data_IF_982040314071
#
_entry.id   IF_982040314071
#
_cell.length_a   1.000
_cell.length_b   1.000
_cell.length_c   1.000
_cell.angle_alpha   90.00
_cell.angle_beta   90.00
_cell.angle_gamma   90.00
#
_symmetry.space_group_name_H-M   'P 1'
#
loop_
_entity.id
_entity.type
_entity.pdbx_description
1 polymer ?
#
# COMPACT_ATOMS: atom_id res chain seq x y z
N UNK A 1 3.83 -23.82 15.45
CA UNK A 1 3.92 -22.60 16.06
C UNK A 1 3.03 -21.59 15.58
N UNK A 2 1.63 -21.75 16.25
CA UNK A 2 0.69 -21.40 16.07
C UNK A 2 0.68 -19.41 16.38
N UNK A 3 0.29 -18.73 15.16
CA UNK A 3 0.78 -17.40 15.02
C UNK A 3 -0.23 -16.85 15.38
N UNK A 4 -1.15 -16.63 16.47
CA UNK A 4 -2.46 -16.25 17.36
C UNK A 4 -2.22 -15.09 17.45
N UNK A 5 -1.48 -13.90 16.38
CA UNK A 5 -1.81 -12.52 15.92
C UNK A 5 -2.05 -12.37 14.50
N UNK A 6 -1.59 -13.56 13.82
CA UNK A 6 -1.96 -13.28 12.58
C UNK A 6 -3.49 -14.10 12.10
N UNK A 7 -4.12 -14.66 12.99
CA UNK A 7 -5.85 -15.45 13.17
C UNK A 7 -6.51 -13.93 11.91
N UNK A 8 -6.44 -12.54 12.93
CA UNK A 8 -7.74 -11.78 12.47
C UNK A 8 -6.91 -10.80 12.06
N UNK A 9 -5.61 -10.45 11.46
CA UNK A 9 -4.95 -9.33 11.30
C UNK A 9 -5.29 -9.13 9.52
N UNK A 10 -5.41 -10.32 8.45
CA UNK A 10 -5.78 -9.89 7.28
C UNK A 10 -7.35 -10.05 7.07
N UNK A 11 -8.15 -10.57 8.19
CA UNK A 11 -9.62 -10.34 7.85
C UNK A 11 -10.05 -8.60 8.61
N UNK A 12 -9.29 -8.52 9.30
CA UNK A 12 -9.52 -6.79 9.87
C UNK A 12 -9.20 -5.70 8.78
N UNK A 13 -8.15 -6.19 7.52
CA UNK A 13 -7.87 -5.60 6.80
C UNK A 13 -8.45 -5.56 5.83
N UNK A 14 -8.93 -6.90 5.28
CA UNK A 14 -10.30 -6.96 4.27
C UNK A 14 -11.12 -6.35 4.65
N UNK A 15 -11.75 -5.96 5.77
CA UNK A 15 -12.72 -5.42 6.96
C UNK A 15 -12.90 -3.94 6.13
N UNK A 16 -11.80 -3.32 6.14
CA UNK A 16 -12.08 -2.28 5.45
C UNK A 16 -11.13 -1.92 4.04
N UNK A 17 -12.14 -2.66 3.12
CA UNK A 17 -11.71 -2.62 1.62
C UNK A 17 -13.47 -1.99 1.57
N UNK A 18 -13.36 -1.10 0.53
CA UNK A 18 -14.23 0.03 0.33
C UNK A 18 -14.22 0.89 1.23
N UNK A 19 -13.97 1.19 2.70
CA UNK A 19 -14.31 2.18 3.62
C UNK A 19 -13.30 3.82 3.28
N UNK A 20 -14.54 4.57 3.31
CA UNK A 20 -13.84 5.92 2.87
C UNK A 20 -13.64 6.81 4.96
N UNK A 21 -12.60 7.10 5.01
CA UNK A 21 -12.41 7.88 6.21
C UNK A 21 -12.49 9.71 5.89
N UNK A 22 -13.68 10.30 6.40
CA UNK A 22 -13.42 11.63 5.57
C UNK A 22 -12.79 12.46 7.58
N UNK A 23 -11.54 13.14 7.05
CA UNK A 23 -11.58 14.41 8.08
C UNK A 23 -11.81 15.63 7.72
N UNK A 24 -11.87 16.08 9.23
CA UNK A 24 -12.54 17.73 9.35
C UNK A 24 -11.38 18.59 7.96
N UNK A 25 -12.13 19.64 7.22
CA UNK A 25 -11.14 20.23 6.32
C UNK A 25 -11.39 19.81 5.19
N UNK A 26 -12.17 18.54 5.12
CA UNK A 26 -12.59 17.53 3.61
C UNK A 26 -11.17 17.16 2.80
N UNK A 27 -10.46 16.38 3.56
CA UNK A 27 -9.64 15.31 3.06
C UNK A 27 -10.54 14.14 3.39
N UNK A 28 -10.25 12.87 2.48
CA UNK A 28 -10.60 11.59 2.91
C UNK A 28 -9.17 10.54 2.66
N UNK A 29 -9.43 9.46 3.60
CA UNK A 29 -8.70 8.15 2.97
C UNK A 29 -9.34 7.17 2.32
N UNK A 30 -9.03 6.44 1.38
CA UNK A 30 -10.10 5.52 0.48
C UNK A 30 -9.18 4.41 0.90
N UNK A 31 -10.01 3.43 1.19
CA UNK A 31 -9.46 1.79 1.59
C UNK A 31 -9.38 0.87 0.14
N UNK A 32 -9.04 0.33 -0.14
CA UNK A 32 -9.24 -0.86 -1.52
C UNK A 32 -8.40 -1.95 -1.44
N UNK A 33 -9.03 -3.08 -0.78
CA UNK A 33 -8.32 -4.10 -0.02
C UNK A 33 -9.23 -5.19 -0.77
N UNK A 34 -8.03 -6.14 -1.81
CA UNK A 34 -9.22 -7.08 -1.71
C UNK A 34 -8.07 -8.78 -1.86
N UNK A 35 -8.75 -9.61 -1.07
CA UNK A 35 -7.84 -10.71 -1.88
C UNK A 35 -8.11 -11.42 -3.41
N UNK A 36 -6.82 -12.11 -3.90
CA UNK A 36 -6.47 -12.17 -5.00
C UNK A 36 -5.97 -13.49 -5.09
N UNK A 37 -6.29 -14.12 -6.38
CA UNK A 37 -5.36 -15.25 -6.28
C UNK A 37 -3.83 -15.34 -6.35
N UNK A 38 -3.17 -16.10 -5.34
CA UNK A 38 -1.37 -15.90 -5.07
C UNK A 38 -1.06 -16.08 -6.78
N UNK A 39 -0.12 -14.89 -7.35
CA UNK A 39 0.69 -14.89 -8.41
C UNK A 39 1.97 -15.22 -8.07
N UNK A 40 2.82 -15.05 -8.96
CA UNK A 40 4.46 -15.34 -8.67
C UNK A 40 4.86 -13.98 -8.75
N UNK A 41 4.39 -12.91 -8.83
CA UNK A 41 4.17 -11.46 -8.42
C UNK A 41 3.62 -11.13 -7.07
N UNK A 42 2.35 -12.10 -6.38
CA UNK A 42 1.68 -11.65 -5.73
C UNK A 42 1.88 -12.68 -4.68
N UNK A 43 2.82 -13.39 -3.97
CA UNK A 43 2.84 -14.38 -3.45
C UNK A 43 2.12 -14.48 -2.54
N UNK A 44 1.62 -13.38 -1.90
CA UNK A 44 0.84 -13.13 -0.71
C UNK A 44 -0.91 -13.02 -0.89
N UNK A 45 -1.07 -13.37 -2.45
CA UNK A 45 -2.61 -13.27 -2.93
C UNK A 45 -3.47 -12.32 -2.06
N UNK A 46 -2.65 -10.52 -2.14
CA UNK A 46 -3.28 -9.98 -1.52
C UNK A 46 -2.98 -8.52 -2.97
N UNK A 47 -4.19 -7.92 -3.15
CA UNK A 47 -4.61 -6.68 -4.08
C UNK A 47 -4.74 -5.59 -3.57
N UNK A 48 -3.99 -4.55 -2.60
CA UNK A 48 -4.16 -2.94 -1.75
C UNK A 48 -4.10 -1.67 -2.96
N UNK A 49 -4.71 -0.73 -2.25
CA UNK A 49 -4.34 0.72 -2.89
C UNK A 49 -4.82 1.18 -1.84
N UNK A 50 -3.73 2.43 -1.37
CA UNK A 50 -4.39 3.08 0.21
C UNK A 50 -4.22 4.83 -0.74
N UNK A 51 -5.15 5.45 -0.78
CA UNK A 51 -5.03 6.75 -0.93
C UNK A 51 -5.61 7.77 -0.21
N UNK A 52 -4.97 9.00 -0.33
CA UNK A 52 -5.20 9.97 0.26
C UNK A 52 -5.70 11.35 -0.85
N UNK A 53 -6.57 12.01 -0.53
CA UNK A 53 -7.37 12.72 -1.25
C UNK A 53 -7.61 14.22 -0.55
N UNK A 54 -7.19 15.37 -1.23
CA UNK A 54 -7.48 16.49 -0.79
C UNK A 54 -8.98 16.93 -0.75
N UNK A 55 -9.39 18.44 -0.31
CA UNK A 55 -10.34 19.04 -0.26
C UNK A 55 -11.13 19.02 -1.59
N UNK A 56 -10.09 18.83 -2.39
CA UNK A 56 -11.11 18.97 -3.94
C UNK A 56 -10.94 17.90 -4.69
N UNK A 57 -10.90 16.52 -3.84
CA UNK A 57 -10.43 15.12 -4.61
C UNK A 57 -9.45 15.02 -5.22
N UNK A 58 -8.44 16.08 -5.73
CA UNK A 58 -7.13 15.75 -5.45
C UNK A 58 -6.28 14.74 -4.87
N UNK A 59 -5.97 13.78 -6.09
CA UNK A 59 -4.94 12.84 -4.65
C UNK A 59 -3.72 13.04 -4.35
N UNK A 60 -3.36 13.27 -2.88
CA UNK A 60 -2.34 14.19 -2.41
C UNK A 60 -1.42 12.70 -2.49
N UNK A 61 -1.63 11.73 -1.89
CA UNK A 61 -0.87 10.18 -1.48
C UNK A 61 -1.20 9.13 -2.34
N UNK A 62 -0.42 7.86 -2.13
CA UNK A 62 -1.66 6.67 -2.35
C UNK A 62 -0.56 5.29 -2.10
N UNK A 63 -0.52 4.31 -1.90
CA UNK A 63 0.33 3.22 -1.69
C UNK A 63 -0.62 1.66 -2.32
N UNK A 64 0.13 1.39 -3.29
CA UNK A 64 -0.51 0.09 -3.77
C UNK A 64 0.27 -0.75 -4.17
N UNK A 65 0.70 -2.30 -4.21
CA UNK A 65 1.31 -3.08 -4.17
C UNK A 65 0.83 -3.62 -6.17
N UNK A 66 0.62 -2.69 -7.07
CA UNK A 66 1.02 -2.50 -8.39
C UNK A 66 2.45 -3.27 -9.16
N UNK A 67 3.54 -3.23 -8.29
CA UNK A 67 4.83 -2.92 -8.47
C UNK A 67 5.62 -4.18 -8.06
N UNK A 68 6.05 -5.50 -8.83
CA UNK A 68 6.77 -6.81 -8.70
C UNK A 68 7.67 -5.78 -7.55
N UNK A 69 8.23 -6.25 -5.80
CA UNK A 69 9.57 -5.94 -5.42
C UNK A 69 9.90 -6.45 -5.95
N UNK A 70 11.34 -6.13 -6.30
CA UNK A 70 12.58 -7.17 -6.42
C UNK A 70 12.85 -7.34 -4.95
N UNK A 71 12.96 -8.70 -4.86
CA UNK A 71 13.45 -9.35 -3.53
C UNK A 71 14.78 -8.45 -3.30
N UNK A 72 14.60 -7.18 -2.30
CA UNK A 72 15.37 -7.11 -1.34
C UNK A 72 16.47 -7.37 -0.94
N UNK A 73 16.99 -8.27 -0.98
CA UNK A 73 18.60 -8.38 0.35
C UNK A 73 18.80 -7.25 0.50
N UNK A 74 19.06 -7.08 1.81
CA UNK A 74 18.79 -5.65 2.47
C UNK A 74 19.97 -5.13 1.87
N UNK A 75 20.24 -3.47 0.81
CA UNK A 75 21.01 -2.42 0.76
C UNK A 75 20.34 -1.58 0.70
N UNK A 76 20.16 -0.57 1.74
CA UNK A 76 19.96 0.84 1.66
C UNK A 76 20.65 1.47 0.19
N UNK A 77 19.94 1.81 -0.64
CA UNK A 77 20.39 2.26 -1.53
C UNK A 77 20.67 4.22 -1.79
N UNK A 78 21.62 4.52 -1.41
CA UNK A 78 21.81 5.82 -1.07
C UNK A 78 21.87 6.21 -2.52
N UNK A 79 21.37 6.38 -3.14
CA UNK A 79 21.52 7.94 -3.99
C UNK A 79 22.62 8.74 -4.22
N UNK A 80 23.69 8.18 -4.98
CA UNK A 80 24.34 8.99 -5.73
C UNK A 80 24.16 10.05 -6.54
N UNK A 81 24.69 10.73 -6.71
CA UNK A 81 24.08 12.30 -6.74
C UNK A 81 25.27 11.89 -8.30
N UNK A 82 24.26 12.64 -9.45
CA UNK A 82 24.61 12.77 -10.48
C UNK A 82 24.81 14.57 -10.51
N UNK A 83 25.88 15.10 -10.23
CA UNK A 83 26.23 16.24 -11.23
C UNK A 83 26.67 16.04 -12.32
N UNK A 84 26.13 16.70 -13.26
CA UNK A 84 26.58 17.26 -14.76
C UNK A 84 27.26 18.00 -14.76
N UNK A 85 28.61 18.19 -14.97
CA UNK A 85 29.61 19.16 -15.25
C UNK A 85 29.62 19.13 -17.11
N UNK A 86 29.70 20.66 -17.18
CA UNK A 86 30.33 21.13 -18.70
C UNK A 86 29.61 20.16 -19.38
#
# INVERSE_FOLDING_TARGET
>A
MSNAGSEYTLEYLLAFNGREHHFPEGYFVKFEIKQVDPTPERPHGLRYSLTLHGPKGTRLIGFDNAHPVAPVSGALQEKAAFRQRF
#
